data_IF_555511928987
#
_entry.id   IF_555511928987
#
_cell.length_a   1.000
_cell.length_b   1.000
_cell.length_c   1.000
_cell.angle_alpha   90.00
_cell.angle_beta   90.00
_cell.angle_gamma   90.00
#
_symmetry.space_group_name_H-M   'P 1'
#
loop_
_entity.id
_entity.type
_entity.pdbx_description
1 polymer ?
#
# COMPACT_ATOMS: atom_id res chain seq x y z
N UNK A 1 16.00 -71.34 52.66
CA UNK A 1 15.05 -69.81 53.17
C UNK A 1 15.69 -68.98 52.90
N UNK A 2 15.74 -67.48 52.18
CA UNK A 2 14.61 -67.29 51.20
C UNK A 2 14.87 -66.54 50.39
N UNK A 3 15.28 -66.75 49.21
CA UNK A 3 14.25 -65.39 48.15
C UNK A 3 14.70 -64.27 47.99
N UNK A 4 15.57 -63.83 47.01
CA UNK A 4 15.53 -62.38 45.72
C UNK A 4 14.03 -62.08 45.80
N UNK A 5 13.96 -60.75 45.51
CA UNK A 5 13.69 -59.93 44.20
C UNK A 5 13.46 -58.20 44.31
N UNK A 6 13.90 -57.77 43.36
CA UNK A 6 13.65 -56.87 42.08
C UNK A 6 12.10 -56.24 42.47
N UNK A 7 11.82 -54.83 42.73
CA UNK A 7 10.99 -54.27 41.65
C UNK A 7 11.26 -52.77 41.80
N UNK A 8 11.33 -52.84 40.62
CA UNK A 8 10.41 -51.39 39.91
C UNK A 8 9.23 -50.75 40.10
N UNK A 9 9.38 -49.66 40.63
CA UNK A 9 8.45 -48.63 40.71
C UNK A 9 8.00 -48.07 39.00
N UNK A 10 7.19 -48.72 39.19
CA UNK A 10 6.49 -48.04 37.34
C UNK A 10 5.63 -46.99 37.69
N UNK A 11 5.32 -46.30 36.89
CA UNK A 11 4.55 -44.58 36.89
C UNK A 11 3.36 -45.24 37.37
N UNK A 12 2.50 -44.14 37.97
CA UNK A 12 1.20 -44.29 39.26
C UNK A 12 0.21 -44.23 37.76
N UNK A 13 -0.39 -45.45 37.70
CA UNK A 13 -1.68 -45.75 36.39
C UNK A 13 -2.60 -44.49 36.65
N UNK A 14 -2.71 -43.35 37.59
CA UNK A 14 -2.98 -42.14 37.55
C UNK A 14 -2.01 -40.80 36.87
N UNK A 15 -1.36 -41.02 36.52
CA UNK A 15 -0.36 -40.10 35.59
C UNK A 15 -0.43 -40.39 33.83
N UNK A 16 -0.88 -42.45 33.90
CA UNK A 16 -0.61 -42.55 32.58
C UNK A 16 -2.21 -41.79 32.42
N UNK A 17 -3.31 -42.11 32.83
CA UNK A 17 -4.68 -41.48 33.02
C UNK A 17 -4.81 -39.76 32.65
N UNK A 18 -4.09 -39.21 33.66
CA UNK A 18 -3.83 -37.61 33.01
C UNK A 18 -3.38 -37.22 31.74
N UNK A 19 -1.91 -37.92 31.33
CA UNK A 19 -1.02 -38.15 29.76
C UNK A 19 -2.13 -38.56 29.01
N UNK A 20 -2.94 -39.43 29.20
CA UNK A 20 -3.78 -39.78 28.04
C UNK A 20 -5.29 -38.81 27.95
N UNK A 21 -5.59 -38.72 29.02
CA UNK A 21 -7.08 -36.96 28.88
C UNK A 21 -6.18 -35.95 28.05
N UNK A 22 -5.11 -35.64 28.36
CA UNK A 22 -4.19 -34.25 27.60
C UNK A 22 -4.36 -34.55 26.35
N UNK A 23 -3.70 -36.08 25.89
CA UNK A 23 -3.43 -36.35 24.57
C UNK A 23 -4.57 -36.67 23.67
N UNK A 24 -5.84 -36.56 24.61
CA UNK A 24 -7.31 -37.02 23.50
C UNK A 24 -7.77 -35.31 23.41
N UNK A 25 -7.55 -34.44 24.44
CA UNK A 25 -7.87 -32.89 24.37
C UNK A 25 -7.02 -32.20 23.46
N UNK A 26 -5.76 -32.50 23.64
CA UNK A 26 -4.83 -31.99 21.93
C UNK A 26 -5.15 -32.32 20.90
N UNK A 27 -5.39 -33.72 20.49
CA UNK A 27 -6.39 -34.38 19.05
C UNK A 27 -7.97 -33.40 19.10
N UNK A 28 -8.69 -33.51 20.06
CA UNK A 28 -9.52 -32.38 20.01
C UNK A 28 -9.34 -31.03 19.10
N UNK A 29 -8.10 -30.07 19.82
CA UNK A 29 -7.70 -29.07 19.75
C UNK A 29 -7.47 -29.62 18.21
N UNK A 30 -6.65 -29.79 17.58
CA UNK A 30 -6.32 -30.52 16.32
C UNK A 30 -7.53 -30.95 15.34
N UNK A 31 -8.77 -31.14 15.38
CA UNK A 31 -9.59 -31.58 14.60
C UNK A 31 -10.25 -29.82 14.91
N UNK A 32 -10.47 -29.01 15.74
CA UNK A 32 -10.84 -27.53 15.78
C UNK A 32 -10.09 -27.05 14.60
N UNK A 33 -9.10 -27.28 14.36
CA UNK A 33 -7.86 -26.39 13.43
C UNK A 33 -8.32 -27.11 11.58
N UNK A 34 -9.08 -28.24 11.81
CA UNK A 34 -9.52 -28.87 10.30
C UNK A 34 -11.10 -28.07 10.43
N UNK A 35 -11.73 -27.78 11.14
CA UNK A 35 -13.23 -27.07 11.25
C UNK A 35 -12.94 -25.59 11.14
N UNK A 36 -11.80 -25.10 10.80
CA UNK A 36 -11.26 -23.62 10.06
C UNK A 36 -11.25 -24.13 8.65
N UNK A 37 -11.63 -25.10 7.93
CA UNK A 37 -11.14 -24.84 6.63
C UNK A 37 -12.43 -25.42 6.05
N UNK A 38 -13.76 -25.19 6.47
CA UNK A 38 -15.44 -24.95 5.83
C UNK A 38 -15.86 -23.71 6.61
N UNK A 39 -16.04 -22.63 5.23
CA UNK A 39 -16.24 -21.77 5.23
C UNK A 39 -17.74 -21.59 5.41
N UNK A 40 -19.17 -22.61 5.74
CA UNK A 40 -20.05 -22.48 5.43
C UNK A 40 -21.07 -22.51 6.46
N UNK A 41 -20.18 -23.09 7.85
CA UNK A 41 -21.33 -23.15 9.13
C UNK A 41 -20.65 -21.68 10.05
N UNK A 42 -19.63 -21.21 9.66
CA UNK A 42 -19.17 -19.68 10.60
C UNK A 42 -20.29 -18.36 10.39
N UNK A 43 -20.58 -18.65 8.99
CA UNK A 43 -21.20 -17.00 8.75
C UNK A 43 -22.48 -16.55 9.73
N UNK A 44 -23.22 -17.65 10.13
CA UNK A 44 -24.56 -18.12 10.92
C UNK A 44 -24.75 -17.55 12.59
N UNK A 45 -23.46 -17.63 12.94
CA UNK A 45 -23.13 -17.54 14.42
C UNK A 45 -22.58 -16.25 15.02
N UNK A 46 -21.85 -15.68 13.97
CA UNK A 46 -21.36 -14.20 14.19
C UNK A 46 -22.37 -13.27 14.25
N UNK A 47 -23.18 -13.42 14.01
CA UNK A 47 -24.69 -12.42 13.47
C UNK A 47 -25.25 -11.76 14.99
N UNK A 48 -25.47 -13.30 15.80
CA UNK A 48 -26.31 -13.68 17.19
C UNK A 48 -25.58 -13.36 17.86
N UNK A 49 -24.55 -12.86 18.21
CA UNK A 49 -24.11 -12.24 19.33
C UNK A 49 -23.77 -10.82 19.52
N UNK A 50 -23.53 -10.04 18.76
CA UNK A 50 -23.71 -8.94 19.22
C UNK A 50 -22.62 -8.09 19.49
N UNK A 51 -20.96 -9.05 19.25
CA UNK A 51 -20.20 -8.44 19.00
C UNK A 51 -20.15 -7.30 18.20
N UNK A 52 -20.04 -6.13 19.33
CA UNK A 52 -18.97 -5.05 18.69
C UNK A 52 -17.86 -5.23 18.36
N UNK A 53 -17.72 -4.75 17.28
CA UNK A 53 -15.78 -4.58 16.34
C UNK A 53 -14.98 -3.82 17.77
N UNK A 54 -14.13 -4.21 18.76
CA UNK A 54 -13.16 -4.28 19.41
C UNK A 54 -12.11 -4.43 18.67
N UNK A 55 -11.45 -2.85 18.73
CA UNK A 55 -10.29 -2.80 18.01
C UNK A 55 -8.99 -3.62 18.76
N UNK A 56 -8.05 -4.48 18.15
CA UNK A 56 -7.18 -4.73 18.45
C UNK A 56 -5.93 -4.06 19.25
N UNK A 57 -5.43 -3.91 20.74
CA UNK A 57 -4.83 -3.12 21.21
C UNK A 57 -3.70 -3.94 20.59
N UNK A 58 -2.55 -2.94 20.36
CA UNK A 58 -1.78 -3.36 19.66
C UNK A 58 -0.37 -4.15 20.80
N UNK A 59 -0.59 -3.66 22.31
CA UNK A 59 -0.02 -4.47 23.20
C UNK A 59 -0.73 -4.89 23.78
N UNK A 60 -1.38 -6.06 23.73
CA UNK A 60 -1.99 -6.87 24.91
C UNK A 60 -0.89 -7.33 25.43
N UNK A 61 -1.06 -6.62 27.08
CA UNK A 61 0.24 -7.22 28.32
C UNK A 61 -0.03 -8.32 28.49
N UNK A 62 -0.88 -8.78 28.57
CA UNK A 62 -0.93 -10.37 29.19
C UNK A 62 -0.58 -11.15 27.95
N UNK A 63 -0.52 -11.09 26.66
CA UNK A 63 0.12 -12.38 26.00
C UNK A 63 1.75 -11.97 26.11
N UNK A 64 2.21 -10.53 25.88
CA UNK A 64 3.62 -9.85 26.31
C UNK A 64 4.52 -10.91 27.73
N UNK A 65 3.12 -10.39 28.50
CA UNK A 65 4.10 -10.93 30.03
C UNK A 65 4.18 -12.01 30.52
N UNK A 66 3.28 -13.08 29.38
CA UNK A 66 3.49 -14.52 29.48
C UNK A 66 4.59 -14.97 28.48
N UNK A 67 4.98 -14.18 27.61
CA UNK A 67 5.83 -14.73 26.78
C UNK A 67 7.39 -13.86 27.08
N UNK A 68 7.28 -13.57 27.91
CA UNK A 68 8.34 -12.88 28.75
C UNK A 68 9.69 -13.49 29.53
N UNK A 69 9.32 -14.53 29.48
CA UNK A 69 10.44 -15.54 30.15
C UNK A 69 9.96 -17.16 29.12
N UNK A 70 9.86 -17.44 28.17
CA UNK A 70 9.24 -17.93 27.39
C UNK A 70 10.47 -18.13 26.01
N UNK A 71 10.76 -19.55 26.01
CA UNK A 71 12.14 -19.63 24.81
C UNK A 71 11.56 -20.06 23.24
N UNK A 72 10.54 -19.91 23.46
CA UNK A 72 9.21 -20.54 22.15
C UNK A 72 7.56 -20.19 22.05
N UNK A 73 7.04 -20.52 21.27
CA UNK A 73 5.43 -20.53 21.12
C UNK A 73 5.41 -21.46 21.73
N UNK A 74 5.80 -23.05 21.78
CA UNK A 74 5.58 -24.30 22.43
C UNK A 74 5.96 -24.11 23.34
N UNK A 75 6.67 -23.52 24.02
CA UNK A 75 7.06 -23.02 25.85
C UNK A 75 6.07 -22.00 26.61
N UNK A 76 5.39 -20.60 25.51
CA UNK A 76 4.18 -20.38 25.91
C UNK A 76 3.21 -21.10 25.74
N UNK A 77 2.64 -21.60 24.77
CA UNK A 77 1.11 -22.07 24.94
C UNK A 77 1.31 -23.43 25.48
N UNK A 78 2.60 -24.30 25.80
CA UNK A 78 2.77 -25.45 27.25
C UNK A 78 2.81 -24.67 28.59
N UNK A 79 2.55 -23.38 28.62
CA UNK A 79 2.65 -22.87 29.78
C UNK A 79 1.27 -22.99 30.50
N UNK A 80 1.21 -23.03 31.77
CA UNK A 80 0.22 -23.52 33.17
C UNK A 80 -0.67 -22.86 33.07
N UNK A 81 0.20 -21.01 32.88
CA UNK A 81 -0.25 -20.05 32.89
C UNK A 81 -1.23 -19.40 31.55
N UNK A 82 -1.18 -20.20 30.21
CA UNK A 82 -1.79 -19.83 28.78
C UNK A 82 -2.93 -20.73 28.65
N UNK A 83 -4.19 -20.01 29.14
CA UNK A 83 -5.33 -20.15 29.37
C UNK A 83 -6.04 -20.22 27.52
N UNK A 84 -7.75 -20.59 27.78
CA UNK A 84 -8.22 -20.56 26.84
C UNK A 84 -8.94 -19.45 26.19
N UNK A 85 -8.70 -18.10 27.05
CA UNK A 85 -8.85 -16.57 27.04
C UNK A 85 -7.70 -16.06 25.92
N UNK A 86 -6.56 -16.78 26.16
CA UNK A 86 -4.64 -16.58 25.75
C UNK A 86 -4.87 -17.32 24.22
N UNK A 87 -5.65 -18.22 24.21
CA UNK A 87 -5.85 -19.30 23.00
C UNK A 87 -6.88 -18.29 22.37
N UNK A 88 -7.96 -18.08 22.66
CA UNK A 88 -8.93 -16.98 21.93
C UNK A 88 -8.53 -15.07 21.26
N UNK A 89 -7.82 -15.08 22.57
CA UNK A 89 -7.06 -13.89 22.35
C UNK A 89 -5.92 -14.09 21.14
N UNK A 90 -5.06 -14.81 21.21
CA UNK A 90 -4.25 -15.14 20.39
C UNK A 90 -4.34 -15.43 19.00
N UNK A 91 -5.64 -16.49 18.93
CA UNK A 91 -6.49 -16.64 18.10
C UNK A 91 -6.84 -15.55 17.16
N UNK A 92 -7.70 -14.46 18.03
CA UNK A 92 -8.43 -12.76 17.53
C UNK A 92 -6.87 -12.52 16.55
N UNK A 93 -5.81 -12.39 17.43
CA UNK A 93 -4.58 -11.95 16.75
C UNK A 93 -3.96 -12.43 15.57
N UNK A 94 -4.03 -13.66 15.46
CA UNK A 94 -4.00 -14.45 14.55
C UNK A 94 -5.23 -14.66 13.34
N UNK A 95 -6.20 -13.99 13.74
CA UNK A 95 -7.06 -13.88 12.78
C UNK A 95 -7.19 -12.60 12.01
N UNK A 96 -6.23 -11.34 12.72
CA UNK A 96 -5.43 -10.22 11.98
C UNK A 96 -4.85 -11.06 10.84
N UNK A 97 -5.39 -11.95 10.14
CA UNK A 97 -4.56 -12.43 8.75
C UNK A 97 -4.01 -11.57 8.27
N UNK A 98 -4.52 -10.74 8.11
CA UNK A 98 -3.19 -9.77 7.26
C UNK A 98 -2.77 -8.91 7.63
N UNK A 99 -2.74 -8.54 9.21
CA UNK A 99 -1.97 -7.53 9.84
C UNK A 99 -0.36 -8.77 10.53
N UNK A 100 -0.86 -10.08 11.63
CA UNK A 100 0.28 -10.30 11.65
C UNK A 100 0.32 -11.24 11.45
N UNK A 101 -0.23 -12.23 10.99
CA UNK A 101 -0.25 -13.40 10.27
C UNK A 101 0.30 -14.09 8.94
N UNK A 102 0.40 -12.66 8.29
CA UNK A 102 0.58 -12.49 6.53
C UNK A 102 1.80 -13.12 6.49
N UNK A 103 3.05 -12.49 6.94
CA UNK A 103 4.39 -12.83 6.82
C UNK A 103 4.29 -14.51 6.86
N UNK A 104 3.61 -15.21 7.96
CA UNK A 104 3.68 -16.21 8.56
C UNK A 104 3.06 -17.29 7.54
N UNK A 105 2.07 -16.76 6.86
CA UNK A 105 0.81 -17.46 5.90
C UNK A 105 1.61 -17.09 4.60
N UNK A 106 2.46 -16.44 3.76
CA UNK A 106 3.47 -16.62 2.77
C UNK A 106 4.33 -17.77 3.32
N UNK A 107 5.48 -17.52 3.82
CA UNK A 107 6.07 -18.63 4.37
C UNK A 107 5.78 -19.93 4.49
N UNK A 108 4.24 -20.12 4.75
CA UNK A 108 3.91 -21.59 4.22
C UNK A 108 3.88 -21.63 3.33
N UNK A 109 2.56 -21.30 2.67
CA UNK A 109 2.70 -21.36 0.90
C UNK A 109 4.26 -21.68 0.20
N UNK A 110 5.19 -21.01 0.65
CA UNK A 110 6.12 -21.08 -0.06
C UNK A 110 7.03 -22.16 0.25
N UNK A 111 6.98 -22.30 2.01
CA UNK A 111 7.87 -24.05 2.42
C UNK A 111 6.86 -25.23 1.79
N UNK A 112 5.19 -25.44 1.57
CA UNK A 112 4.83 -26.12 0.79
C UNK A 112 5.70 -26.06 -0.66
N UNK A 113 5.54 -24.90 -1.51
CA UNK A 113 6.06 -25.71 -2.81
C UNK A 113 7.37 -25.87 -2.62
N UNK A 114 8.25 -25.36 -1.47
CA UNK A 114 9.76 -26.14 -1.87
C UNK A 114 9.88 -27.40 -1.45
N UNK A 115 8.76 -28.14 -0.39
CA UNK A 115 8.52 -29.52 -0.17
C UNK A 115 7.96 -30.11 -1.29
N UNK A 116 6.95 -29.60 -1.99
CA UNK A 116 6.61 -30.23 -3.15
C UNK A 116 7.51 -30.53 -4.77
N UNK A 117 8.86 -30.06 -4.79
CA UNK A 117 9.72 -30.12 -5.89
C UNK A 117 10.76 -31.19 -5.22
N UNK A 118 11.21 -32.05 -6.32
CA UNK A 118 12.30 -32.83 -5.93
C UNK A 118 13.73 -32.31 -6.20
N UNK A 119 13.64 -31.06 -6.21
CA UNK A 119 15.55 -30.41 -6.53
C UNK A 119 15.34 -29.48 -5.30
N UNK A 120 14.36 -29.46 -4.43
CA UNK A 120 14.77 -28.51 -2.91
C UNK A 120 14.57 -28.82 -1.77
N UNK A 121 15.59 -28.80 -1.15
CA UNK A 121 15.68 -29.46 0.44
C UNK A 121 15.11 -27.25 0.90
N UNK A 122 13.79 -28.16 1.86
CA UNK A 122 13.10 -27.07 2.40
C UNK A 122 14.30 -25.79 3.52
N UNK A 123 15.56 -26.90 3.84
CA UNK A 123 16.27 -26.33 4.98
C UNK A 123 17.41 -25.45 4.07
N UNK A 124 16.83 -24.52 2.94
CA UNK A 124 18.12 -23.86 2.79
C UNK A 124 17.41 -22.57 2.33
N UNK A 125 16.17 -22.12 2.87
CA UNK A 125 15.31 -21.27 2.52
C UNK A 125 15.32 -20.25 3.79
N UNK A 126 16.59 -20.44 4.44
CA UNK A 126 17.14 -19.52 5.55
C UNK A 126 17.62 -20.32 6.97
N UNK A 127 18.87 -19.83 7.65
CA UNK A 127 19.65 -20.83 8.52
C UNK A 127 18.69 -21.70 9.14
N UNK A 128 19.20 -22.59 10.21
CA UNK A 128 18.54 -23.63 10.84
C UNK A 128 17.95 -22.12 12.38
N UNK A 129 18.84 -21.64 12.95
CA UNK A 129 18.72 -20.71 13.84
C UNK A 129 17.79 -19.78 13.54
N UNK A 130 17.30 -18.93 12.50
CA UNK A 130 15.99 -18.21 11.93
C UNK A 130 14.60 -19.07 11.95
N UNK A 131 14.60 -20.51 12.42
CA UNK A 131 13.18 -21.33 12.19
C UNK A 131 12.92 -21.81 13.62
N UNK A 132 11.39 -21.44 13.66
CA UNK A 132 11.03 -22.48 14.65
C UNK A 132 9.71 -23.00 14.61
N UNK A 133 9.44 -24.34 14.94
CA UNK A 133 8.50 -24.96 14.36
C UNK A 133 7.05 -24.64 15.34
N UNK A 134 6.48 -24.60 14.66
CA UNK A 134 5.07 -24.19 15.04
C UNK A 134 3.99 -24.92 14.42
N UNK A 135 2.75 -25.68 14.67
CA UNK A 135 1.81 -27.06 13.95
C UNK A 135 2.40 -27.76 13.50
N UNK A 136 3.49 -28.02 12.91
CA UNK A 136 4.19 -29.11 12.23
C UNK A 136 4.86 -28.42 11.09
N UNK A 137 4.98 -27.29 10.91
CA UNK A 137 5.04 -26.27 9.54
C UNK A 137 6.72 -25.38 10.32
N UNK A 138 7.42 -25.23 9.43
CA UNK A 138 8.66 -24.21 9.78
C UNK A 138 8.14 -22.84 10.04
N UNK A 139 8.05 -22.10 11.04
CA UNK A 139 8.17 -19.99 10.57
C UNK A 139 9.24 -19.57 10.86
N UNK A 140 9.51 -18.76 9.97
CA UNK A 140 10.63 -17.93 9.72
C UNK A 140 11.00 -17.06 10.32
N UNK A 141 11.86 -16.48 11.26
CA UNK A 141 12.17 -14.96 11.99
C UNK A 141 12.98 -14.27 11.33
N UNK A 142 13.34 -14.74 10.30
CA UNK A 142 14.25 -13.29 9.13
C UNK A 142 13.97 -13.51 8.06
N UNK A 143 13.86 -12.18 7.51
CA UNK A 143 12.99 -12.17 5.82
C UNK A 143 13.90 -13.11 4.97
N UNK A 144 12.94 -13.86 4.11
CA UNK A 144 13.77 -14.87 3.17
C UNK A 144 14.66 -13.37 2.25
N UNK A 145 15.92 -13.68 1.99
CA UNK A 145 16.94 -13.21 0.71
C UNK A 145 16.26 -13.86 -0.73
N UNK A 146 15.64 -14.89 -0.97
CA UNK A 146 14.67 -15.02 -2.06
C UNK A 146 13.68 -14.47 -2.54
N UNK A 147 12.83 -14.16 -3.63
CA UNK A 147 11.62 -13.32 -3.94
C UNK A 147 10.92 -14.53 -4.21
N UNK A 148 9.69 -14.70 -3.98
CA UNK A 148 8.90 -15.47 -3.98
C UNK A 148 8.13 -15.81 -5.37
N UNK A 149 7.94 -16.78 -5.73
CA UNK A 149 7.50 -17.23 -7.37
C UNK A 149 6.43 -16.72 -7.36
N UNK A 150 5.73 -16.31 -8.85
CA UNK A 150 4.20 -16.04 -9.17
C UNK A 150 3.81 -17.01 -8.78
N UNK A 151 3.68 -18.54 -9.04
CA UNK A 151 2.54 -19.54 -8.26
C UNK A 151 2.51 -19.35 -6.47
N UNK A 152 3.38 -18.91 -6.06
CA UNK A 152 3.33 -18.54 -4.32
C UNK A 152 2.28 -17.37 -4.48
N UNK A 153 2.48 -16.26 -5.13
CA UNK A 153 2.00 -15.23 -5.13
C UNK A 153 0.31 -14.88 -5.85
N UNK A 154 0.27 -16.16 -6.47
CA UNK A 154 -0.86 -16.25 -6.99
C UNK A 154 -1.94 -17.26 -5.79
N UNK A 155 -1.27 -18.40 -5.12
CA UNK A 155 -2.21 -19.23 -4.24
C UNK A 155 -2.54 -17.76 -3.27
N UNK A 156 -1.71 -16.92 -2.58
CA UNK A 156 -1.66 -16.42 -1.40
C UNK A 156 -3.10 -15.66 -1.64
N UNK A 157 -3.04 -14.75 -3.30
CA UNK A 157 -3.97 -13.89 -3.20
C UNK A 157 -5.07 -14.81 -3.78
N UNK A 158 -5.51 -16.19 -4.24
CA UNK A 158 -6.75 -16.74 -4.50
C UNK A 158 -7.10 -17.57 -2.93
N UNK A 159 -6.09 -17.13 -2.33
CA UNK A 159 -6.64 -17.82 -0.32
C UNK A 159 -7.18 -16.72 0.22
N UNK A 160 -6.99 -15.41 -0.18
CA UNK A 160 -7.85 -14.32 0.29
C UNK A 160 -7.56 -13.13 -0.61
N UNK A 161 -8.26 -12.88 -1.10
CA UNK A 161 -8.06 -11.78 -1.99
C UNK A 161 -7.82 -10.38 -1.49
N UNK A 162 -7.02 -9.74 -1.62
CA UNK A 162 -6.64 -8.13 -0.97
C UNK A 162 -8.31 -7.53 -0.62
N UNK A 163 -7.92 -6.54 0.04
CA UNK A 163 -9.05 -5.90 0.72
C UNK A 163 -8.75 -4.66 -0.33
N UNK A 164 -9.68 -3.64 -0.41
CA UNK A 164 -9.37 -2.24 -0.51
C UNK A 164 -8.40 -1.56 0.61
N UNK A 165 -7.41 -0.66 0.42
CA UNK A 165 -6.70 -0.30 1.34
C UNK A 165 -5.70 -1.44 2.22
N UNK A 166 -5.94 -2.44 1.88
CA UNK A 166 -4.88 -3.27 2.49
C UNK A 166 -3.45 -3.84 1.83
N UNK A 167 -2.93 -2.87 0.66
CA UNK A 167 -1.60 -3.13 0.13
C UNK A 167 -0.64 -3.31 0.37
N UNK A 168 -0.67 -2.13 1.34
CA UNK A 168 0.24 -2.07 2.50
C UNK A 168 0.99 -3.28 3.08
N UNK A 169 0.28 -3.99 3.49
CA UNK A 169 0.10 -4.75 4.24
C UNK A 169 0.83 -6.14 3.69
N UNK A 170 0.72 -6.29 2.33
CA UNK A 170 1.63 -7.32 1.45
C UNK A 170 3.00 -6.62 0.96
N UNK A 171 2.85 -5.35 0.95
CA UNK A 171 4.34 -4.77 0.71
C UNK A 171 5.40 -4.99 1.89
N UNK A 172 4.98 -5.22 2.83
CA UNK A 172 5.53 -5.11 4.40
C UNK A 172 6.83 -6.38 4.34
N UNK A 173 5.30 -7.51 3.66
CA UNK A 173 6.53 -8.69 3.26
C UNK A 173 7.34 -9.43 1.60
N UNK A 174 7.36 -8.56 1.09
CA UNK A 174 8.34 -8.38 -0.02
C UNK A 174 9.83 -8.21 0.48
N UNK A 175 10.04 -8.92 -0.56
CA UNK A 175 11.83 -8.75 -0.09
C UNK A 175 12.37 -8.00 -0.89
N UNK A 176 12.16 -7.50 -1.73
CA UNK A 176 12.41 -6.38 -2.95
C UNK A 176 11.35 -6.40 -3.68
N UNK A 177 12.08 -4.85 -4.82
CA UNK A 177 10.87 -4.11 -5.91
C UNK A 177 10.45 -5.29 -6.61
N UNK A 178 10.72 -5.92 -7.31
CA UNK A 178 10.56 -7.02 -8.93
C UNK A 178 9.03 -7.59 -7.51
N UNK A 179 9.35 -8.33 -6.32
CA UNK A 179 8.18 -8.98 -5.84
C UNK A 179 7.19 -8.07 -5.58
N UNK A 180 7.27 -6.99 -5.22
CA UNK A 180 6.10 -5.95 -4.85
C UNK A 180 5.19 -5.42 -6.27
N UNK A 181 6.44 -5.37 -7.11
CA UNK A 181 5.75 -5.47 -8.52
C UNK A 181 5.04 -6.68 -9.14
N UNK A 182 5.45 -7.66 -8.60
CA UNK A 182 4.69 -8.87 -9.35
C UNK A 182 3.75 -9.10 -8.32
N UNK A 183 3.62 -8.56 -6.97
CA UNK A 183 2.19 -8.54 -6.12
C UNK A 183 1.24 -7.73 -6.96
N UNK A 184 2.00 -6.65 -6.88
CA UNK A 184 0.88 -5.68 -7.62
C UNK A 184 0.34 -5.98 -9.06
N UNK A 185 1.00 -6.62 -10.19
CA UNK A 185 0.65 -7.10 -11.43
C UNK A 185 -0.48 -7.89 -11.04
N UNK A 186 0.01 -8.93 -10.18
CA UNK A 186 -0.87 -10.50 -10.51
C UNK A 186 -2.25 -9.51 -9.34
N UNK A 187 -2.08 -8.96 -8.80
CA UNK A 187 -3.73 -8.19 -7.74
C UNK A 187 -4.07 -7.42 -9.45
N UNK A 188 -3.58 -6.61 -10.01
CA UNK A 188 -4.27 -6.26 -10.76
C UNK A 188 -4.64 -7.03 -11.96
N UNK A 189 -4.67 -8.02 -12.58
CA UNK A 189 -4.54 -9.04 -13.09
C UNK A 189 -6.30 -9.79 -12.82
N UNK A 190 -6.23 -10.28 -11.72
CA UNK A 190 -6.95 -11.13 -10.54
C UNK A 190 -8.31 -9.86 -9.92
N UNK A 191 -8.26 -9.15 -9.80
CA UNK A 191 -9.07 -8.34 -8.90
C UNK A 191 -9.84 -7.24 -9.85
N UNK A 192 -10.97 -7.39 -10.39
CA UNK A 192 -11.56 -6.24 -10.73
C UNK A 192 -12.46 -5.11 -9.90
N UNK A 193 -12.73 -5.72 -8.41
CA UNK A 193 -13.36 -5.04 -7.61
C UNK A 193 -13.01 -4.24 -6.34
N UNK A 194 -11.48 -4.27 -5.58
CA UNK A 194 -11.26 -3.92 -4.39
C UNK A 194 -10.30 -3.43 -5.23
N UNK A 195 -10.05 -1.94 -5.34
CA UNK A 195 -8.89 -1.09 -5.62
C UNK A 195 -9.03 0.00 -4.26
N UNK A 196 -7.86 0.56 -4.26
CA UNK A 196 -7.32 1.19 -3.05
C UNK A 196 -8.73 2.80 -3.20
N UNK A 197 -9.27 2.67 -2.19
CA UNK A 197 -10.35 3.90 -2.00
C UNK A 197 -9.94 5.47 -2.58
N UNK A 198 -8.46 5.61 -2.47
CA UNK A 198 -7.77 6.60 -3.17
C UNK A 198 -8.37 7.07 -4.50
N UNK A 199 -8.40 5.70 -5.63
CA UNK A 199 -8.62 5.54 -6.89
C UNK A 199 -10.31 6.48 -7.09
N UNK A 200 -10.94 5.60 -6.12
CA UNK A 200 -12.38 6.13 -6.41
C UNK A 200 -12.96 7.41 -5.32
N UNK A 201 -11.97 8.27 -4.96
CA UNK A 201 -12.03 9.27 -3.82
C UNK A 201 -12.81 10.46 -5.02
N UNK A 202 -12.36 10.25 -6.11
CA UNK A 202 -13.12 11.45 -7.23
C UNK A 202 -14.01 11.15 -7.84
N UNK A 203 -14.32 9.61 -8.20
CA UNK A 203 -15.28 8.95 -8.54
C UNK A 203 -16.82 9.71 -8.46
N UNK A 204 -17.29 10.17 -7.65
CA UNK A 204 -18.15 10.84 -6.92
C UNK A 204 -18.65 12.06 -8.01
N UNK A 205 -17.20 12.99 -8.36
CA UNK A 205 -17.67 14.25 -8.99
C UNK A 205 -17.72 14.30 -10.46
N UNK A 206 -17.20 13.03 -11.31
CA UNK A 206 -17.50 12.77 -12.55
C UNK A 206 -18.72 11.89 -12.96
N UNK A 207 -18.90 11.88 -14.32
CA UNK A 207 -19.60 11.16 -14.86
C UNK A 207 -18.93 9.64 -15.32
N UNK A 208 -17.90 9.51 -14.82
CA UNK A 208 -17.31 8.23 -15.55
C UNK A 208 -15.90 7.66 -14.67
N UNK A 209 -16.61 7.11 -13.54
CA UNK A 209 -15.87 7.02 -11.96
C UNK A 209 -14.52 6.18 -12.28
N UNK A 210 -14.77 5.19 -13.50
CA UNK A 210 -13.62 3.97 -13.71
C UNK A 210 -12.33 4.31 -14.67
N UNK A 211 -12.13 5.82 -14.88
CA UNK A 211 -10.66 5.67 -15.03
C UNK A 211 -9.54 6.06 -14.35
N UNK A 212 -9.42 6.45 -13.56
CA UNK A 212 -8.43 6.16 -12.22
C UNK A 212 -7.72 4.98 -12.08
N UNK A 213 -8.76 3.89 -11.57
CA UNK A 213 -8.66 2.50 -11.57
C UNK A 213 -7.58 1.35 -12.67
N UNK A 214 -8.43 2.10 -14.37
CA UNK A 214 -7.91 1.21 -14.95
C UNK A 214 -6.30 2.08 -15.51
N UNK A 215 -6.14 3.32 -15.34
CA UNK A 215 -5.29 4.18 -15.45
C UNK A 215 -3.95 3.38 -14.29
N UNK A 216 -4.63 3.16 -13.18
CA UNK A 216 -3.54 2.88 -12.10
C UNK A 216 -3.03 1.16 -12.11
N UNK A 217 -3.79 0.50 -12.74
CA UNK A 217 -3.61 -0.96 -13.57
C UNK A 217 -2.54 -0.76 -14.37
N UNK A 218 -3.00 0.09 -15.88
CA UNK A 218 -1.89 -0.23 -16.93
C UNK A 218 -0.52 0.52 -16.04
N UNK A 219 -0.41 1.39 -15.26
CA UNK A 219 0.62 2.08 -14.87
C UNK A 219 1.45 1.12 -14.05
N UNK A 220 0.57 0.37 -13.51
CA UNK A 220 1.17 -1.01 -12.45
C UNK A 220 1.72 -2.28 -13.35
N UNK A 221 1.00 -2.43 -14.30
CA UNK A 221 1.74 -3.43 -15.34
C UNK A 221 2.50 -2.87 -15.76
N UNK A 222 3.25 -1.27 -16.31
CA UNK A 222 4.33 -1.13 -16.95
C UNK A 222 5.01 -0.71 -16.03
N UNK A 223 5.33 -1.08 -14.99
CA UNK A 223 6.05 -0.96 -13.70
C UNK A 223 6.41 0.60 -12.98
N UNK A 224 5.53 1.15 -13.00
CA UNK A 224 5.07 2.48 -12.28
C UNK A 224 4.25 1.81 -10.82
N UNK A 225 4.67 1.89 -9.79
CA UNK A 225 3.64 1.67 -8.92
C UNK A 225 2.84 3.04 -8.05
N UNK A 226 1.73 3.11 -8.65
CA UNK A 226 0.72 4.58 -7.76
C UNK A 226 0.43 4.03 -6.19
N UNK A 227 1.04 5.04 -6.07
CA UNK A 227 0.75 5.11 -4.56
C UNK A 227 -0.47 5.88 -3.84
N UNK A 228 -0.94 7.21 -4.31
CA UNK A 228 -1.76 8.09 -4.52
C UNK A 228 -2.14 9.03 -5.49
N UNK A 229 -3.37 9.14 -5.43
CA UNK A 229 -3.51 10.15 -6.71
C UNK A 229 -4.62 11.48 -5.78
N UNK A 230 -4.11 12.48 -6.29
CA UNK A 230 -4.93 13.81 -5.27
C UNK A 230 -5.21 14.41 -6.40
N UNK A 231 -6.24 14.55 -6.51
CA UNK A 231 -6.80 15.64 -7.57
C UNK A 231 -7.43 17.19 -6.15
N UNK A 232 -7.32 18.15 -7.48
CA UNK A 232 -8.03 19.68 -7.29
C UNK A 232 -9.27 19.09 -6.34
N UNK A 233 -9.50 19.12 -5.34
CA UNK A 233 -10.24 19.21 -4.07
C UNK A 233 -11.57 20.28 -4.88
N UNK A 234 -12.43 20.01 -4.00
CA UNK A 234 -14.28 20.58 -4.44
C UNK A 234 -14.16 21.95 -4.26
N UNK A 235 -12.93 22.82 -4.37
CA UNK A 235 -12.63 23.75 -4.24
C UNK A 235 -12.28 24.34 -5.50
N UNK A 236 -12.53 22.98 -6.89
CA UNK A 236 -13.08 23.44 -8.10
C UNK A 236 -14.22 24.46 -8.33
N UNK A 237 -14.74 25.39 -7.66
CA UNK A 237 -15.53 26.50 -7.46
C UNK A 237 -14.68 27.58 -7.85
N UNK A 238 -13.54 27.37 -7.74
CA UNK A 238 -12.61 28.81 -8.00
C UNK A 238 -11.43 28.49 -9.28
N UNK A 239 -11.86 27.50 -10.17
CA UNK A 239 -11.09 26.83 -11.64
C UNK A 239 -10.03 27.90 -12.00
N UNK A 240 -8.65 28.56 -11.06
CA UNK A 240 -8.43 29.44 -11.74
C UNK A 240 -8.91 30.94 -11.83
N UNK A 241 -10.40 30.84 -11.57
CA UNK A 241 -11.17 32.04 -11.32
C UNK A 241 -11.27 32.98 -10.03
N UNK A 242 -10.63 34.59 -10.28
CA UNK A 242 -10.36 35.51 -9.22
C UNK A 242 -12.05 35.46 -8.59
N UNK A 243 -12.29 34.96 -7.44
CA UNK A 243 -13.53 34.97 -6.79
C UNK A 243 -12.94 36.55 -5.59
N UNK A 244 -14.57 37.42 -5.14
CA UNK A 244 -14.31 38.10 -4.67
C UNK A 244 -14.41 37.66 -3.24
N UNK A 245 -14.00 38.71 -2.26
CA UNK A 245 -14.54 38.58 -0.76
C UNK A 245 -15.19 39.48 -0.60
N UNK A 246 -16.73 39.78 0.36
CA UNK A 246 -16.82 41.27 0.35
C UNK A 246 -16.26 41.74 1.84
N UNK A 247 -15.56 41.86 1.49
CA UNK A 247 -14.36 42.51 2.39
C UNK A 247 -13.76 43.48 1.62
N UNK A 248 -13.72 45.07 1.90
CA UNK A 248 -13.27 45.95 1.34
C UNK A 248 -11.87 46.00 1.48
N UNK A 249 -11.52 46.47 -0.13
CA UNK A 249 -10.04 46.64 -0.56
C UNK A 249 -9.08 47.99 0.38
N UNK A 250 -8.26 47.86 0.01
CA UNK A 250 -7.25 48.96 0.34
C UNK A 250 -7.59 50.60 -0.02
N UNK A 251 -8.09 50.36 -1.15
CA UNK A 251 -8.75 51.79 -2.08
C UNK A 251 -10.10 51.47 -1.78
N UNK A 252 -10.73 52.75 -1.32
CA UNK A 252 -11.75 53.10 -1.43
C UNK A 252 -12.75 53.05 -3.04
N UNK A 253 -13.92 52.46 -3.03
CA UNK A 253 -14.74 51.25 -4.21
C UNK A 253 -14.27 50.10 -4.61
N UNK A 254 -13.52 49.69 -4.07
CA UNK A 254 -12.26 48.23 -4.07
C UNK A 254 -12.51 47.19 -3.49
N UNK A 255 -12.93 46.09 -3.71
CA UNK A 255 -12.95 44.71 -2.90
C UNK A 255 -12.10 43.92 -2.67
N UNK A 256 -11.70 43.21 -1.85
CA UNK A 256 -10.42 41.97 -2.01
C UNK A 256 -10.59 40.84 -2.40
N UNK A 257 -10.07 40.48 -3.58
CA UNK A 257 -9.89 39.10 -4.81
C UNK A 257 -9.36 38.06 -4.10
N UNK A 258 -9.19 36.62 -4.45
CA UNK A 258 -9.05 35.81 -3.86
C UNK A 258 -8.70 35.07 -5.15
N UNK A 259 -7.29 34.53 -5.59
CA UNK A 259 -7.45 33.73 -6.86
C UNK A 259 -6.15 32.37 -5.98
N UNK A 260 -6.51 31.28 -6.41
CA UNK A 260 -5.70 29.95 -5.88
C UNK A 260 -5.29 29.46 -7.39
N UNK A 261 -4.50 28.78 -7.43
CA UNK A 261 -4.00 27.56 -7.98
C UNK A 261 -4.02 26.11 -7.32
N UNK A 262 -4.36 25.59 -7.91
CA UNK A 262 -3.90 23.83 -7.28
C UNK A 262 -3.81 22.97 -8.43
N UNK A 263 -2.68 22.21 -8.02
CA UNK A 263 -1.91 21.27 -9.05
C UNK A 263 -3.04 20.00 -8.65
N UNK A 264 -3.28 18.84 -10.10
CA UNK A 264 -3.09 17.50 -9.14
C UNK A 264 -2.03 17.31 -9.20
N UNK A 265 -1.29 15.99 -8.48
CA UNK A 265 -0.59 14.73 -8.39
C UNK A 265 -0.41 13.75 -8.63
N UNK A 266 0.54 12.96 -8.97
CA UNK A 266 0.33 11.48 -8.64
C UNK A 266 1.56 11.01 -8.16
N UNK A 267 1.49 10.52 -6.60
CA UNK A 267 2.66 9.38 -5.67
C UNK A 267 2.89 8.16 -5.73
N UNK A 268 4.02 8.02 -6.48
CA UNK A 268 4.29 6.31 -6.58
C UNK A 268 5.86 6.39 -6.81
N UNK A 269 6.40 5.29 -7.18
CA UNK A 269 7.69 4.34 -6.57
C UNK A 269 8.07 3.97 -8.26
N UNK A 270 9.11 3.48 -8.60
CA UNK A 270 9.77 3.05 -9.91
C UNK A 270 11.09 2.26 -9.20
N UNK A 271 11.40 1.48 -9.95
CA UNK A 271 12.39 0.31 -9.76
C UNK A 271 13.51 1.71 -9.43
N UNK A 272 14.75 0.92 -8.32
CA UNK A 272 15.59 2.03 -7.78
C UNK A 272 16.79 1.98 -8.87
N UNK A 273 17.33 1.29 -9.89
CA UNK A 273 18.31 1.67 -10.64
C UNK A 273 17.90 2.39 -11.99
N UNK A 274 18.53 2.74 -12.34
CA UNK A 274 18.65 3.59 -13.45
C UNK A 274 18.26 3.19 -15.83
N UNK A 275 18.18 1.64 -15.34
CA UNK A 275 18.06 0.80 -16.30
C UNK A 275 16.76 0.45 -17.18
N UNK A 276 16.66 0.29 -17.90
CA UNK A 276 15.37 0.00 -18.89
C UNK A 276 14.17 1.06 -18.47
N UNK A 277 13.07 0.41 -18.17
CA UNK A 277 11.95 0.99 -17.89
C UNK A 277 11.83 2.43 -17.83
N UNK A 278 12.18 2.57 -16.00
CA UNK A 278 12.53 3.88 -15.17
C UNK A 278 13.11 4.97 -15.71
N UNK A 279 14.68 4.29 -16.77
CA UNK A 279 15.01 5.78 -17.20
C UNK A 279 14.14 6.39 -18.65
N UNK A 280 13.98 5.07 -19.26
CA UNK A 280 12.72 5.54 -20.55
C UNK A 280 11.84 6.27 -20.06
N UNK A 281 11.35 6.25 -19.12
CA UNK A 281 10.12 6.33 -18.60
C UNK A 281 9.81 8.19 -18.17
N UNK A 282 11.06 7.87 -17.26
CA UNK A 282 11.52 9.71 -17.20
C UNK A 282 11.84 10.39 -18.30
N UNK A 283 12.49 9.82 -19.19
CA UNK A 283 12.32 10.79 -20.16
C UNK A 283 11.97 11.29 -21.34
N UNK A 284 10.59 10.50 -21.33
CA UNK A 284 9.31 10.73 -21.64
C UNK A 284 8.48 11.73 -21.03
N UNK A 285 8.57 11.91 -19.89
CA UNK A 285 8.18 12.85 -19.01
C UNK A 285 9.28 14.29 -18.84
N UNK A 286 9.79 13.82 -18.88
CA UNK A 286 10.85 15.23 -18.98
C UNK A 286 10.94 15.86 -20.48
N UNK A 287 10.11 15.50 -21.61
CA UNK A 287 10.41 15.56 -22.93
C UNK A 287 8.78 16.56 -22.31
N UNK A 288 7.74 16.54 -21.51
CA UNK A 288 6.98 16.79 -21.92
C UNK A 288 6.55 17.88 -20.55
N UNK A 289 7.49 18.89 -20.24
CA UNK A 289 7.24 20.18 -19.29
C UNK A 289 5.94 20.95 -19.68
N UNK A 290 5.02 21.04 -20.35
CA UNK A 290 4.00 21.66 -20.67
C UNK A 290 2.92 20.65 -19.78
N UNK A 291 3.28 19.97 -19.78
CA UNK A 291 2.20 18.60 -19.39
C UNK A 291 2.52 18.01 -17.54
N UNK A 292 3.93 18.08 -17.27
CA UNK A 292 4.34 17.28 -16.21
C UNK A 292 5.82 18.40 -15.46
N UNK A 293 5.26 18.58 -14.39
CA UNK A 293 6.37 18.93 -13.35
C UNK A 293 7.07 17.29 -12.43
N UNK A 294 7.71 16.97 -13.01
CA UNK A 294 8.91 15.77 -12.41
C UNK A 294 9.67 15.85 -11.27
N UNK A 295 9.54 15.06 -10.24
CA UNK A 295 10.25 15.45 -9.23
C UNK A 295 10.28 14.05 -8.49
N UNK A 296 11.80 13.90 -8.26
CA UNK A 296 12.40 12.41 -8.09
C UNK A 296 13.36 12.20 -7.07
N UNK A 297 13.70 11.51 -6.38
CA UNK A 297 13.79 10.44 -4.73
C UNK A 297 14.82 9.54 -4.62
N UNK A 298 16.03 9.44 -5.28
CA UNK A 298 16.34 7.76 -4.65
C UNK A 298 16.52 8.23 -3.30
N UNK A 299 16.07 6.82 -2.80
CA UNK A 299 16.29 6.22 -1.33
C UNK A 299 17.67 6.83 -0.21
N UNK A 300 18.40 5.81 -1.77
CA UNK A 300 20.24 5.98 -1.87
C UNK A 300 20.95 7.36 -1.84
N UNK A 301 19.88 8.40 -1.91
CA UNK A 301 20.97 9.77 -2.14
C UNK A 301 20.65 10.43 -0.48
N UNK A 302 21.47 11.30 0.21
CA UNK A 302 21.16 12.32 1.01
C UNK A 302 19.40 12.93 1.40
N UNK A 303 19.39 12.55 2.78
CA UNK A 303 17.90 13.29 3.01
C UNK A 303 17.67 14.38 2.33
N UNK A 304 16.37 14.65 1.99
CA UNK A 304 15.80 15.80 1.37
C UNK A 304 16.81 16.12 -0.13
N UNK A 305 17.40 15.67 -0.59
CA UNK A 305 18.20 15.77 -1.97
C UNK A 305 16.64 15.30 -3.27
N UNK A 306 15.78 16.28 -3.88
CA UNK A 306 15.49 16.15 -4.85
C UNK A 306 16.03 16.40 -6.27
N UNK A 307 15.55 15.84 -7.12
CA UNK A 307 16.15 15.54 -8.69
C UNK A 307 14.49 16.49 -9.15
N UNK A 308 14.51 17.62 -9.78
CA UNK A 308 13.36 18.12 -10.59
C UNK A 308 13.84 17.83 -12.18
N UNK A 309 13.32 16.94 -12.53
CA UNK A 309 13.13 16.51 -13.67
C UNK A 309 12.88 17.13 -15.30
N UNK A 310 11.77 17.84 -15.23
CA UNK A 310 11.01 18.60 -15.81
C UNK A 310 10.34 19.90 -14.89
N UNK A 311 9.61 20.94 -15.67
CA UNK A 311 8.79 21.53 -15.87
C UNK A 311 8.85 22.67 -15.00
N UNK A 312 9.96 23.07 -13.55
CA UNK A 312 10.65 23.80 -13.25
C UNK A 312 12.11 24.34 -13.22
N UNK A 313 12.36 25.46 -13.99
CA UNK A 313 13.51 26.06 -13.62
C UNK A 313 13.66 26.17 -11.99
N UNK A 314 14.21 25.49 -11.46
CA UNK A 314 14.71 25.88 -10.07
C UNK A 314 14.34 24.04 -9.25
N UNK A 315 14.52 24.98 -7.79
CA UNK A 315 14.11 23.98 -6.65
C UNK A 315 13.10 23.57 -6.49
N UNK A 316 13.18 22.10 -6.20
CA UNK A 316 11.52 21.76 -5.64
C UNK A 316 10.82 22.19 -4.52
N UNK A 317 11.42 23.10 -4.03
CA UNK A 317 10.77 24.00 -3.08
C UNK A 317 9.86 25.16 -3.66
N UNK A 318 10.35 25.51 -4.77
CA UNK A 318 9.65 26.16 -6.21
C UNK A 318 8.59 25.99 -6.60
N UNK A 319 8.60 24.62 -6.76
CA UNK A 319 7.15 23.97 -7.41
C UNK A 319 6.30 24.03 -6.74
N UNK A 320 4.88 25.20 -6.78
CA UNK A 320 3.81 25.31 -5.94
C UNK A 320 3.15 23.90 -6.10
N UNK A 321 2.85 22.76 -5.50
CA UNK A 321 1.35 22.20 -5.65
C UNK A 321 0.35 23.15 -5.51
N UNK A 322 0.12 24.06 -4.36
CA UNK A 322 -1.06 24.89 -3.94
C UNK A 322 -0.34 26.43 -3.83
N UNK A 323 -1.27 27.39 -4.45
CA UNK A 323 -0.57 28.72 -4.08
C UNK A 323 -1.41 29.71 -4.54
N UNK A 324 -2.10 30.49 -3.55
CA UNK A 324 -2.80 32.00 -3.94
C UNK A 324 -2.28 33.34 -3.72
N UNK A 325 -3.13 34.18 -4.17
CA UNK A 325 -3.09 35.52 -4.05
C UNK A 325 -3.70 36.55 -3.36
N UNK A 326 -3.99 37.40 -2.98
CA UNK A 326 -4.75 38.45 -2.50
C UNK A 326 -4.38 39.79 -3.52
N UNK A 327 -5.55 40.27 -3.93
CA UNK A 327 -5.46 41.52 -4.58
C UNK A 327 -6.61 42.80 -4.69
N UNK A 328 -6.03 43.83 -4.52
CA UNK A 328 -7.96 44.85 -4.82
C UNK A 328 -8.10 44.83 -6.02
N UNK A 329 -9.34 44.94 -6.35
CA UNK A 329 -10.49 44.91 -7.69
C UNK A 329 -11.51 45.66 -7.28
N UNK A 330 -12.29 45.41 -8.50
CA UNK A 330 -13.57 46.62 -8.40
C UNK A 330 -14.54 45.99 -7.84
N UNK A 331 -15.67 46.31 -7.33
CA UNK A 331 -16.89 45.76 -6.32
C UNK A 331 -17.07 45.01 -7.03
N UNK A 332 -17.44 45.25 -8.42
CA UNK A 332 -18.20 44.39 -9.59
C UNK A 332 -17.46 42.86 -9.55
N UNK A 333 -18.25 41.52 -9.48
CA UNK A 333 -17.85 40.11 -9.19
C UNK A 333 -17.42 40.16 -11.44
N UNK A 334 -18.43 41.08 -11.93
CA UNK A 334 -18.65 40.54 -13.54
C UNK A 334 -17.35 40.77 -14.07
N UNK A 335 -16.22 41.70 -14.10
CA UNK A 335 -14.98 42.09 -14.56
C UNK A 335 -14.03 41.60 -13.62
N UNK A 336 -13.42 40.54 -13.35
CA UNK A 336 -11.89 40.40 -12.84
C UNK A 336 -11.08 41.43 -13.14
N UNK A 337 -10.14 41.89 -12.90
CA UNK A 337 -8.77 42.30 -12.71
C UNK A 337 -8.32 41.89 -13.68
N UNK A 338 -7.30 43.07 -14.15
CA UNK A 338 -6.09 42.88 -15.33
C UNK A 338 -5.31 41.56 -15.15
N UNK A 339 -4.60 40.70 -15.39
CA UNK A 339 -3.39 39.83 -14.76
C UNK A 339 -2.06 40.94 -14.12
N UNK A 340 -2.55 41.75 -15.07
CA UNK A 340 -1.22 42.85 -14.25
C UNK A 340 -1.39 43.72 -12.67
N UNK A 341 -2.72 43.37 -11.90
CA UNK A 341 -3.00 43.70 -10.92
C UNK A 341 -3.16 43.44 -9.60
N UNK A 342 -3.10 41.59 -10.07
CA UNK A 342 -2.98 40.46 -9.41
C UNK A 342 -2.00 40.38 -8.39
N UNK A 343 -1.30 41.00 -8.46
CA UNK A 343 -0.47 40.66 -7.22
C UNK A 343 0.54 39.68 -7.35
N UNK A 344 1.68 39.34 -6.52
CA UNK A 344 2.55 38.28 -6.40
C UNK A 344 1.64 37.00 -5.69
N UNK A 345 2.24 36.00 -6.54
CA UNK A 345 1.51 34.24 -6.10
C UNK A 345 2.20 33.93 -4.32
N UNK A 346 1.86 33.71 -3.02
CA UNK A 346 2.29 32.52 -1.76
C UNK A 346 1.69 31.10 -2.17
N UNK A 347 3.05 30.71 -1.82
CA UNK A 347 3.10 29.28 -2.21
C UNK A 347 2.37 28.41 -0.55
N UNK A 348 1.36 28.05 -0.69
CA UNK A 348 0.89 27.32 0.64
C UNK A 348 1.26 26.06 0.77
N UNK A 349 1.32 25.05 -0.50
CA UNK A 349 1.93 23.94 -0.34
C UNK A 349 2.96 23.66 -1.55
N UNK A 350 4.58 23.40 -1.15
CA UNK A 350 5.17 23.19 -2.40
C UNK A 350 5.77 21.50 -2.53
N UNK A 351 6.27 21.19 -3.75
CA UNK A 351 6.13 20.12 -3.65
C UNK A 351 6.98 19.25 -2.29
N UNK A 352 8.12 19.92 -1.93
CA UNK A 352 8.64 19.48 -1.02
C UNK A 352 7.79 19.62 0.11
N UNK A 353 7.11 20.58 0.39
CA UNK A 353 5.81 19.99 1.86
C UNK A 353 5.21 18.60 1.66
N UNK A 354 4.94 18.23 0.04
CA UNK A 354 3.97 16.59 -0.65
C UNK A 354 4.72 16.24 0.09
N UNK A 355 6.40 15.84 -0.18
CA UNK A 355 7.10 14.92 0.51
C UNK A 355 7.84 14.61 2.11
N UNK A 356 7.76 15.59 2.12
CA UNK A 356 8.76 15.72 3.58
C UNK A 356 7.72 16.70 4.82
N UNK A 357 6.97 17.28 4.29
CA UNK A 357 5.60 17.77 5.00
C UNK A 357 6.02 19.11 5.25
N UNK A 358 5.50 19.69 6.06
CA UNK A 358 5.40 21.33 6.07
C UNK A 358 5.12 21.82 7.91
N UNK A 359 5.53 22.93 7.87
CA UNK A 359 5.29 23.91 9.46
C UNK A 359 3.75 23.72 9.68
N UNK A 360 3.66 23.54 10.66
CA UNK A 360 1.77 23.17 11.49
C UNK A 360 1.20 24.44 10.90
N UNK A 361 0.38 24.20 9.98
CA UNK A 361 -1.02 25.05 9.77
C UNK A 361 -1.93 25.63 11.20
N UNK A 362 -1.90 26.57 11.45
CA UNK A 362 -3.31 26.83 12.68
C UNK A 362 -4.30 26.92 11.86
N UNK A 363 -5.26 25.83 11.84
CA UNK A 363 -6.19 26.47 11.43
C UNK A 363 -7.22 27.36 12.26
N UNK A 364 -8.41 27.86 10.96
CA UNK A 364 -9.33 28.60 11.91
C UNK A 364 -10.12 28.01 13.10
N UNK A 365 -9.66 28.24 14.73
CA UNK A 365 -10.34 27.89 15.62
C UNK A 365 -9.52 27.03 16.36
N UNK A 366 -8.28 27.26 16.43
CA UNK A 366 -6.98 26.98 17.06
C UNK A 366 -6.44 25.16 16.72
N UNK A 367 -7.26 24.41 15.95
CA UNK A 367 -6.39 23.25 15.70
C UNK A 367 -5.33 23.67 14.64
N UNK A 368 -4.63 22.69 15.41
CA UNK A 368 -2.98 22.49 14.07
C UNK A 368 -3.26 21.52 13.54
N UNK A 369 -3.52 21.88 12.40
CA UNK A 369 -3.43 20.38 11.29
C UNK A 369 -1.25 20.56 10.81
N UNK A 370 -1.09 19.35 11.05
CA UNK A 370 0.31 19.23 10.27
C UNK A 370 -0.20 18.57 8.91
N UNK A 371 0.26 19.24 7.92
CA UNK A 371 0.68 18.73 6.61
C UNK A 371 1.96 17.78 6.77
N UNK A 372 1.29 16.07 7.12
CA UNK A 372 2.23 15.58 6.91
C UNK A 372 2.91 15.08 5.16
N UNK A 373 3.82 14.92 5.25
CA UNK A 373 4.34 14.38 3.77
C UNK A 373 4.59 12.80 3.65
N UNK A 374 4.57 11.80 2.64
CA UNK A 374 4.65 10.81 2.11
C UNK A 374 6.00 10.21 2.46
N UNK A 375 6.55 11.04 2.56
CA UNK A 375 8.20 10.58 3.40
C UNK A 375 8.73 10.73 4.97
N UNK A 376 7.17 12.21 5.37
CA UNK A 376 7.78 12.42 6.56
C UNK A 376 7.19 11.47 7.59
N UNK A 377 6.70 10.40 7.50
CA UNK A 377 6.08 9.59 8.43
C UNK A 377 7.33 8.27 8.62
N UNK A 378 7.91 8.18 7.74
CA UNK A 378 9.46 7.32 7.65
C UNK A 378 10.00 7.59 8.22
N UNK A 379 10.14 8.90 8.80
CA UNK A 379 11.43 9.35 9.59
C UNK A 379 10.98 9.59 11.61
N UNK A 380 9.94 9.89 11.39
CA UNK A 380 9.32 10.05 12.73
C UNK A 380 8.03 9.29 13.26
N UNK A 381 8.46 8.09 14.11
CA UNK A 381 7.55 7.10 14.65
C UNK A 381 6.86 7.60 15.18
N UNK A 382 6.26 8.72 15.29
CA UNK A 382 4.96 9.63 15.91
C UNK A 382 3.57 9.70 15.88
N UNK A 383 3.61 9.89 14.25
CA UNK A 383 2.30 10.17 13.64
C UNK A 383 1.15 8.86 13.78
N UNK A 384 1.71 7.74 14.05
CA UNK A 384 1.19 6.60 14.49
C UNK A 384 0.24 7.07 15.31
N UNK A 385 0.25 7.66 16.22
CA UNK A 385 -0.19 7.85 18.03
C UNK A 385 -1.53 9.22 17.18
N UNK A 386 -1.57 9.48 16.24
CA UNK A 386 -2.83 10.09 16.06
C UNK A 386 -4.17 9.83 15.49
N UNK A 387 -4.53 8.58 15.21
CA UNK A 387 -5.71 8.13 14.59
C UNK A 387 -5.90 7.91 13.15
N UNK A 388 -4.76 9.34 12.34
CA UNK A 388 -5.06 8.82 10.77
C UNK A 388 -4.68 7.54 10.07
N UNK A 389 -5.67 6.67 9.96
CA UNK A 389 -5.48 5.43 9.41
C UNK A 389 -4.92 5.34 7.97
N UNK A 390 -3.87 6.44 7.21
CA UNK A 390 -3.63 6.45 5.98
C UNK A 390 -2.16 6.31 6.52
N UNK A 391 -1.77 5.19 6.80
CA UNK A 391 -0.43 4.39 6.76
C UNK A 391 0.20 4.23 5.17
N UNK A 392 0.82 5.17 4.92
CA UNK A 392 1.43 5.72 3.84
C UNK A 392 1.58 4.36 3.23
N UNK A 393 1.44 4.01 1.68
CA UNK A 393 1.79 2.50 1.42
C UNK A 393 2.79 1.88 1.29
N UNK A 394 3.92 2.38 1.89
CA UNK A 394 5.56 2.24 1.43
C UNK A 394 6.04 2.11 3.41
N UNK A 395 5.14 2.47 4.08
CA UNK A 395 5.97 2.44 5.57
C UNK A 395 6.24 1.49 6.14
N UNK A 396 6.40 0.51 5.72
CA UNK A 396 6.44 -0.57 6.15
C UNK A 396 7.45 -1.42 5.26
N UNK A 397 7.66 -0.97 4.09
CA UNK A 397 8.90 -1.80 2.90
C UNK A 397 10.10 -1.47 3.87
N UNK A 398 11.27 -2.14 3.22
CA UNK A 398 12.60 -3.04 3.52
C UNK A 398 13.72 -2.57 2.66
N UNK A 399 12.91 -2.65 0.85
CA UNK A 399 13.72 -2.40 0.27
C UNK A 399 14.30 -1.05 -0.59
N UNK A 400 14.64 -0.59 -0.80
CA UNK A 400 15.46 0.82 -1.52
C UNK A 400 14.26 0.90 -3.01
N UNK A 401 14.11 2.01 -3.08
CA UNK A 401 12.84 2.51 -4.17
C UNK A 401 13.32 3.91 -4.61
N UNK A 402 12.81 4.37 -6.17
CA UNK A 402 12.96 5.68 -6.62
C UNK A 402 11.47 6.18 -6.53
N UNK A 403 11.83 7.20 -5.84
CA UNK A 403 9.82 8.17 -5.25
C UNK A 403 9.54 8.99 -6.13
N UNK A 404 8.63 9.04 -7.00
CA UNK A 404 8.54 9.78 -7.78
C UNK A 404 7.15 10.48 -7.58
N UNK A 405 7.67 12.05 -7.35
CA UNK A 405 5.70 12.88 -8.07
C UNK A 405 5.98 13.77 -9.18
N UNK A 406 4.56 12.92 -9.31
CA UNK A 406 4.30 14.15 -10.43
C UNK A 406 3.32 14.84 -10.57
N UNK A 407 3.26 16.60 -11.21
CA UNK A 407 2.89 17.42 -10.51
C UNK A 407 2.46 17.40 -12.22
N UNK A 408 1.01 17.94 -11.76
CA UNK A 408 0.41 18.26 -13.21
C UNK A 408 0.68 20.03 -13.46
N UNK A 409 1.65 20.09 -14.85
CA UNK A 409 1.65 21.53 -15.46
C UNK A 409 0.35 22.41 -15.66
N UNK A 410 -0.67 21.88 -15.95
CA UNK A 410 -2.08 22.77 -16.00
C UNK A 410 -2.31 23.60 -14.53
N UNK A 411 -2.89 23.82 -14.19
CA UNK A 411 -3.37 24.04 -12.08
C UNK A 411 -4.16 23.92 -11.71
N UNK A 412 -5.02 23.92 -12.69
CA UNK A 412 -6.40 23.11 -12.49
C UNK A 412 -7.21 21.60 -13.20
N UNK A 413 -6.29 21.15 -13.99
CA UNK A 413 -6.30 19.77 -14.71
C UNK A 413 -6.94 18.59 -13.57
N UNK A 414 -7.52 17.88 -14.16
CA UNK A 414 -8.30 16.72 -13.09
C UNK A 414 -7.10 15.87 -13.17
N UNK A 415 -7.64 14.90 -12.04
CA UNK A 415 -6.64 13.95 -11.62
C UNK A 415 -6.75 12.27 -12.82
N UNK A 416 -8.19 12.19 -13.50
CA UNK A 416 -8.07 11.50 -14.52
C UNK A 416 -6.90 11.85 -15.41
N UNK A 417 -7.18 12.95 -15.96
CA UNK A 417 -6.44 13.68 -17.34
C UNK A 417 -4.88 13.35 -16.63
N UNK A 418 -4.58 13.80 -15.61
CA UNK A 418 -3.04 13.54 -15.49
C UNK A 418 -2.50 12.40 -15.35
N UNK A 419 -3.46 11.83 -14.58
CA UNK A 419 -3.08 10.27 -14.73
C UNK A 419 -3.51 9.33 -16.25
N UNK A 420 -3.88 9.47 -17.20
CA UNK A 420 -3.85 9.40 -18.19
C UNK A 420 -2.95 9.51 -19.26
N UNK A 421 -2.28 10.99 -19.00
CA UNK A 421 -1.64 11.53 -19.45
C UNK A 421 0.02 10.35 -19.51
N UNK A 422 0.16 10.47 -17.92
CA UNK A 422 1.41 9.70 -17.27
C UNK A 422 0.99 8.48 -17.62
N UNK A 423 0.06 7.50 -18.10
CA UNK A 423 -0.19 5.98 -18.25
C UNK A 423 0.23 6.43 -20.01
N UNK A 424 0.15 6.78 -20.71
CA UNK A 424 0.57 7.00 -22.21
C UNK A 424 2.18 7.16 -22.23
N UNK A 425 2.20 8.76 -21.19
CA UNK A 425 3.98 8.59 -20.90
C UNK A 425 4.59 7.06 -20.65
N UNK A 426 4.13 6.35 -20.13
CA UNK A 426 4.67 5.04 -19.84
C UNK A 426 4.64 4.23 -21.22
N UNK A 427 3.67 3.71 -21.61
CA UNK A 427 3.32 3.08 -23.19
C UNK A 427 4.45 3.30 -23.81
N UNK A 428 4.48 4.94 -24.26
CA UNK A 428 5.43 5.56 -24.97
C UNK A 428 6.85 5.02 -24.56
N UNK A 429 7.19 5.01 -23.44
CA UNK A 429 8.40 4.49 -22.83
C UNK A 429 8.65 3.01 -23.12
N UNK A 430 8.08 2.16 -22.89
CA UNK A 430 7.98 0.83 -23.14
C UNK A 430 7.49 0.99 -24.80
N UNK A 431 7.38 1.47 -25.78
CA UNK A 431 7.40 1.82 -27.09
C UNK A 431 6.25 0.93 -27.74
N UNK A 432 5.40 0.68 -26.91
CA UNK A 432 4.02 0.74 -27.78
C UNK A 432 2.75 1.51 -28.30
N UNK A 433 3.51 2.72 -28.18
CA UNK A 433 2.68 4.15 -28.65
C UNK A 433 3.63 5.28 -28.84
N UNK A 434 3.54 6.08 -29.77
CA UNK A 434 4.22 7.24 -30.11
C UNK A 434 3.48 8.68 -30.25
N UNK A 435 3.62 9.82 -30.11
CA UNK A 435 2.91 10.54 -30.37
C UNK A 435 2.07 11.21 -29.69
N UNK A 436 0.83 11.69 -30.20
CA UNK A 436 -0.22 12.59 -28.74
C UNK A 436 -1.36 11.32 -29.13
N UNK A 437 -1.95 11.46 -27.65
CA UNK A 437 -3.12 10.53 -27.00
C UNK A 437 -4.26 10.28 -27.77
N UNK A 438 -4.28 9.05 -28.29
CA UNK A 438 -5.58 8.31 -28.96
C UNK A 438 -6.10 7.66 -28.19
N UNK A 439 -7.38 7.32 -28.06
CA UNK A 439 -8.20 6.65 -27.25
C UNK A 439 -8.00 5.19 -28.01
N UNK A 440 -8.31 4.90 -29.16
CA UNK A 440 -8.08 3.49 -29.63
C UNK A 440 -6.99 2.95 -29.65
N UNK A 441 -5.75 4.14 -29.57
CA UNK A 441 -4.42 3.40 -29.92
C UNK A 441 -3.68 3.12 -28.26
N UNK A 442 -4.95 3.63 -26.97
CA UNK A 442 -4.22 3.98 -25.40
C UNK A 442 -4.84 2.15 -25.12
N UNK A 443 -6.10 1.68 -26.01
CA UNK A 443 -6.68 0.87 -25.78
C UNK A 443 -6.44 -0.38 -26.52
N UNK A 444 -5.62 -0.87 -27.41
CA UNK A 444 -4.49 -1.38 -28.45
C UNK A 444 -3.31 -1.65 -27.52
N UNK A 445 -2.94 -0.62 -27.18
CA UNK A 445 -1.32 -0.71 -26.18
C UNK A 445 -1.51 -1.20 -24.84
N UNK A 446 -2.68 -1.17 -23.83
CA UNK A 446 -3.04 -1.78 -23.39
C UNK A 446 -3.14 -3.33 -23.30
N UNK A 447 -3.90 -3.50 -23.87
CA UNK A 447 -4.07 -5.04 -24.50
C UNK A 447 -3.01 -5.48 -24.55
N UNK A 448 -2.00 -5.39 -25.48
CA UNK A 448 -0.48 -5.79 -26.07
C UNK A 448 0.18 -5.81 -24.84
N UNK A 449 0.33 -4.55 -23.72
CA UNK A 449 0.73 -4.68 -22.13
C UNK A 449 0.56 -5.75 -21.19
N UNK A 450 -0.77 -5.74 -21.45
CA UNK A 450 -1.79 -6.88 -20.45
C UNK A 450 -1.65 -8.36 -20.78
N UNK A 451 -1.80 -8.73 -22.17
CA UNK A 451 -1.10 -9.84 -22.77
C UNK A 451 0.14 -10.53 -22.57
N UNK A 452 1.31 -9.30 -22.73
CA UNK A 452 2.59 -9.58 -22.65
C UNK A 452 3.03 -10.10 -21.20
N UNK A 453 2.42 -9.03 -19.95
CA UNK A 453 2.30 -9.44 -18.86
C UNK A 453 1.83 -10.27 -17.91
N UNK A 454 0.72 -10.87 -18.58
CA UNK A 454 -0.15 -12.02 -18.14
C UNK A 454 0.59 -13.29 -18.83
N UNK A 455 1.06 -13.31 -19.76
CA UNK A 455 1.55 -14.78 -20.74
C UNK A 455 2.99 -14.47 -19.24
N UNK A 456 3.95 -13.76 -18.78
CA UNK A 456 4.99 -13.83 -17.93
C UNK A 456 4.52 -13.75 -16.64
N UNK A 457 3.33 -13.37 -16.38
CA UNK A 457 2.95 -14.04 -14.77
C UNK A 457 2.68 -14.89 -14.67
N UNK A 458 1.45 -15.59 -15.48
CA UNK A 458 0.84 -16.68 -15.71
C UNK A 458 1.64 -18.03 -15.87
N UNK A 459 2.76 -17.87 -16.86
CA UNK A 459 3.83 -19.01 -16.99
C UNK A 459 3.88 -19.96 -16.32
N UNK A 460 3.42 -20.08 -15.17
CA UNK A 460 3.20 -21.47 -14.34
C UNK A 460 2.13 -22.39 -14.42
N UNK A 461 1.05 -21.58 -15.19
CA UNK A 461 0.03 -22.68 -15.44
C UNK A 461 -0.21 -23.38 -16.46
N UNK A 462 -0.79 -24.23 -17.03
CA UNK A 462 -1.44 -24.90 -18.38
C UNK A 462 -1.79 -23.88 -19.68
N UNK A 463 -1.42 -23.55 -20.19
CA UNK A 463 -2.11 -22.53 -21.54
C UNK A 463 -3.71 -22.44 -21.87
N UNK A 464 -4.62 -24.13 -21.25
CA UNK A 464 -5.64 -23.51 -21.65
C UNK A 464 -6.41 -23.57 -20.37
N UNK A 465 -5.31 -23.16 -19.27
CA UNK A 465 -6.25 -22.71 -17.72
C UNK A 465 -6.49 -21.35 -17.79
N UNK A 466 -6.50 -20.34 -18.82
CA UNK A 466 -6.94 -19.36 -18.61
C UNK A 466 -7.40 -18.90 -19.80
N UNK A 467 -8.37 -18.35 -19.79
CA UNK A 467 -9.50 -17.65 -21.28
C UNK A 467 -8.93 -16.29 -20.76
N UNK A 468 -8.42 -15.67 -21.57
CA UNK A 468 -7.71 -14.44 -21.46
C UNK A 468 -8.88 -13.78 -21.85
N UNK A 469 -10.23 -13.04 -21.36
CA UNK A 469 -10.83 -12.12 -21.68
C UNK A 469 -10.26 -11.09 -21.52
N UNK A 470 -10.55 -10.35 -22.66
CA UNK A 470 -9.97 -9.27 -23.24
C UNK A 470 -10.72 -8.18 -22.85
N UNK A 471 -10.15 -7.23 -21.95
CA UNK A 471 -11.32 -6.12 -21.23
C UNK A 471 -11.59 -4.79 -22.29
N UNK A 472 -12.39 -4.84 -22.82
CA UNK A 472 -13.32 -4.05 -23.82
C UNK A 472 -13.65 -3.34 -22.70
#
# INVERSE_FOLDING_TARGET
>A
MSKTDQRSTAASPADDLVALTMLRERERILACFEMVLDPQKFGAQAVANGVREAHPDPANPRLLSLAWDKVSFRDLVMDEAFGWDDVGEMFRLFMGRLEFGLPWWKDSVVEAYAMGSDNFAPASMGTLENRFKILGGWIYNNKRGQPASNKVWWDLLMSDPPQADTENRYIRICANYEEMQTYLTMNAILIDTNHPTFCKKYARLDANPTDSCITRRHLTLAGFIVADLQSCGPTMLLNGRPTTFRQPGKTAGTIKWLEGEYRPYIFGVVHPEDDGFPEAFLRVLARSPDKFIVISRRESDPPMKLDVLSGASGSAANVAQTRWRQFDGPASASTPPPASARGAWETQRSALNVLYGGDEQKLRGGETARNDGYLAVGFNNKSAAQGRREISMFFHKQFPVRYLLIIGADAHQHIHDLAREVSWAAFTALGLVSGSYEINRYEKASDVLFLKVVRERMAFMPENSFKVRTIT
#
